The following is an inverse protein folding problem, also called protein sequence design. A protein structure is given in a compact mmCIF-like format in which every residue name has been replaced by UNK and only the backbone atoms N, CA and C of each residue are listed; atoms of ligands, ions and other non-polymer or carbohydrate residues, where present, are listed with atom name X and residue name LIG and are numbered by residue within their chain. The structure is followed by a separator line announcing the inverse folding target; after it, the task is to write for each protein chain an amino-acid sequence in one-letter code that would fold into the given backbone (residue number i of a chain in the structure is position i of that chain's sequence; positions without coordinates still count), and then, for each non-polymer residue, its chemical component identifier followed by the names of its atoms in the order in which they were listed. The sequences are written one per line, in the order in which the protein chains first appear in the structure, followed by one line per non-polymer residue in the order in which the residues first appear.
data_IF_256466578478
#
_entry.id   IF_256466578478
#
_cell.length_a   1.000
_cell.length_b   1.000
_cell.length_c   1.000
_cell.angle_alpha   90.00
_cell.angle_beta   90.00
_cell.angle_gamma   90.00
#
_symmetry.space_group_name_H-M   'P 1'
#
loop_
_entity.id
_entity.type
_entity.pdbx_description
1 polymer ?
#
# COMPACT_ATOMS: atom_id res chain seq x y z
N UNK A 1 -12.89 19.75 28.56
CA UNK A 1 -13.16 18.67 28.00
C UNK A 1 -11.58 18.90 27.40
N UNK A 2 -11.05 17.46 27.38
CA UNK A 2 -9.72 17.54 26.63
C UNK A 2 -9.43 17.09 25.74
N UNK A 3 -9.46 17.87 24.50
CA UNK A 3 -9.21 18.07 22.95
C UNK A 3 -8.33 17.04 23.03
N UNK A 4 -9.20 15.97 22.13
CA UNK A 4 -7.97 15.01 21.23
C UNK A 4 -7.76 14.93 20.32
N UNK A 5 -6.28 15.19 19.94
CA UNK A 5 -5.24 15.24 18.61
C UNK A 5 -5.70 14.20 17.80
N UNK A 6 -5.74 14.38 16.65
CA UNK A 6 -6.25 13.29 15.39
C UNK A 6 -5.45 13.48 14.77
N UNK A 7 -4.17 14.17 14.74
CA UNK A 7 -3.33 14.24 13.51
C UNK A 7 -3.24 13.00 12.91
N UNK A 8 -2.87 13.72 11.44
CA UNK A 8 -2.70 12.67 10.71
C UNK A 8 -1.19 12.52 10.13
N UNK A 9 -0.66 11.05 10.60
CA UNK A 9 0.72 10.40 10.06
C UNK A 9 0.67 10.14 8.70
N UNK A 10 1.43 11.30 7.91
CA UNK A 10 1.75 10.49 7.07
C UNK A 10 2.71 9.72 6.52
N UNK A 11 3.40 9.43 7.47
CA UNK A 11 4.22 8.30 7.51
C UNK A 11 3.44 7.09 7.12
N UNK A 12 2.26 7.24 7.23
CA UNK A 12 1.85 5.81 6.82
C UNK A 12 1.48 5.28 5.78
N UNK A 13 1.72 6.62 4.81
CA UNK A 13 1.94 5.96 3.54
C UNK A 13 2.76 5.30 2.64
N UNK A 14 3.93 5.76 3.25
CA UNK A 14 5.16 5.70 3.29
C UNK A 14 4.85 3.92 4.24
N UNK A 15 4.73 3.68 4.99
CA UNK A 15 4.29 2.34 5.50
C UNK A 15 3.45 1.33 4.66
N UNK A 16 2.53 1.95 4.06
CA UNK A 16 1.66 1.20 3.23
C UNK A 16 2.68 0.84 1.67
N UNK A 17 3.21 1.52 1.02
CA UNK A 17 4.36 1.09 -0.17
C UNK A 17 5.02 0.22 0.36
N UNK A 18 6.03 0.45 1.50
CA UNK A 18 6.66 -0.51 1.86
C UNK A 18 5.88 -1.94 1.99
N UNK A 19 4.60 -2.09 2.82
CA UNK A 19 4.39 -3.14 2.96
C UNK A 19 3.38 -3.52 1.67
N UNK A 20 3.33 -2.84 0.66
CA UNK A 20 2.79 -3.70 -0.70
C UNK A 20 3.38 -4.28 -1.42
N UNK A 21 4.78 -3.87 -1.38
CA UNK A 21 5.97 -3.89 -2.16
C UNK A 21 6.32 -5.23 -1.42
N UNK A 22 6.55 -5.32 -0.17
CA UNK A 22 6.78 -6.69 0.40
C UNK A 22 5.58 -8.17 0.42
N UNK A 23 4.52 -7.81 0.46
CA UNK A 23 3.69 -8.95 0.34
C UNK A 23 3.38 -9.20 -1.05
N UNK A 24 3.72 -8.28 -1.99
CA UNK A 24 4.12 -8.66 -3.60
C UNK A 24 5.16 -9.34 -3.80
N UNK A 25 5.98 -9.13 -3.27
CA UNK A 25 7.76 -10.11 -3.17
C UNK A 25 7.39 -11.68 -2.39
N UNK A 26 6.06 -11.66 -1.45
CA UNK A 26 6.21 -12.23 -0.67
C UNK A 26 5.46 -13.00 -1.66
N UNK A 27 4.22 -12.99 -2.44
CA UNK A 27 3.63 -13.70 -3.44
C UNK A 27 4.20 -14.45 -4.70
N UNK A 28 5.67 -13.97 -5.22
CA UNK A 28 5.92 -13.72 -6.04
C UNK A 28 5.02 -13.23 -7.20
N UNK A 29 5.07 -12.63 -7.19
CA UNK A 29 4.26 -11.24 -8.18
C UNK A 29 5.70 -10.11 -8.51
N UNK A 30 5.36 -9.85 -10.04
CA UNK A 30 6.16 -8.53 -10.81
C UNK A 30 5.29 -7.46 -10.22
N UNK A 31 5.42 -6.30 -10.36
CA UNK A 31 4.80 -5.29 -10.32
C UNK A 31 4.06 -5.23 -11.02
N UNK A 32 4.16 -5.77 -12.69
CA UNK A 32 2.92 -5.25 -13.69
C UNK A 32 2.08 -6.56 -13.61
N UNK A 33 2.53 -7.71 -12.75
CA UNK A 33 1.50 -8.73 -12.64
C UNK A 33 0.72 -8.34 -11.66
N UNK A 34 1.19 -7.40 -10.38
CA UNK A 34 0.40 -6.72 -9.79
C UNK A 34 -0.61 -5.90 -10.15
N UNK A 35 -0.26 -4.97 -10.58
CA UNK A 35 -0.90 -4.13 -11.63
C UNK A 35 -1.77 -4.88 -12.66
N UNK A 36 -1.90 -5.72 -13.22
CA UNK A 36 -3.01 -6.28 -14.23
C UNK A 36 -3.87 -7.09 -13.39
N UNK A 37 -3.68 -7.35 -12.40
CA UNK A 37 -4.71 -8.29 -11.57
C UNK A 37 -5.34 -7.27 -10.82
N UNK A 38 -5.16 -6.16 -9.91
CA UNK A 38 -5.65 -4.81 -9.31
C UNK A 38 -6.55 -4.07 -10.75
N UNK A 39 -6.22 -4.17 -11.54
CA UNK A 39 -7.01 -3.47 -13.05
C UNK A 39 -6.30 -2.04 -13.25
N UNK A 40 -5.25 -1.95 -12.95
CA UNK A 40 -4.39 -0.49 -12.87
C UNK A 40 -3.44 -0.64 -13.92
N UNK A 41 -2.61 0.35 -14.28
CA UNK A 41 -1.35 0.70 -15.04
C UNK A 41 0.15 0.05 -13.75
N UNK A 42 0.92 -0.84 -14.92
CA UNK A 42 1.70 -0.99 -14.63
C UNK A 42 3.34 0.46 -13.99
N UNK A 43 2.57 1.62 -14.34
CA UNK A 43 3.28 2.34 -13.74
C UNK A 43 2.77 3.08 -12.79
N UNK A 44 0.97 3.08 -12.25
CA UNK A 44 0.72 2.96 -11.70
C UNK A 44 0.84 2.33 -10.29
N UNK A 45 1.11 1.06 -10.21
CA UNK A 45 1.96 0.13 -9.35
C UNK A 45 3.80 0.84 -9.05
N UNK A 46 4.47 0.86 -10.10
CA UNK A 46 5.57 1.28 -9.65
C UNK A 46 5.64 2.71 -8.94
N UNK A 47 4.62 3.79 -9.49
CA UNK A 47 4.73 4.69 -8.65
C UNK A 47 4.29 4.56 -7.05
N UNK A 48 3.46 3.61 -6.85
CA UNK A 48 2.66 3.78 -5.56
C UNK A 48 3.71 3.04 -4.55
N UNK A 49 4.60 2.13 -5.40
CA UNK A 49 6.03 1.27 -4.54
C UNK A 49 7.14 2.22 -4.26
N UNK A 50 7.08 3.62 -4.93
CA UNK A 50 8.05 4.30 -4.74
C UNK A 50 8.02 5.49 -3.88
N UNK A 51 8.87 5.39 -3.01
CA UNK A 51 8.91 6.54 -1.77
C UNK A 51 9.11 7.65 -2.06
N UNK A 52 9.61 7.77 -3.09
CA UNK A 52 10.23 9.08 -3.44
C UNK A 52 9.20 9.76 -4.06
N UNK A 53 7.63 9.21 -4.23
CA UNK A 53 6.54 9.78 -5.36
C UNK A 53 5.56 10.23 -3.47
N UNK A 54 4.91 11.51 -4.20
CA UNK A 54 3.77 12.08 -3.23
C UNK A 54 2.50 11.48 -3.76
N UNK A 55 2.60 10.23 -4.75
CA UNK A 55 1.23 9.41 -5.32
C UNK A 55 0.57 8.97 -4.14
N UNK A 56 -0.52 9.53 -3.99
CA UNK A 56 -2.12 8.64 -3.25
C UNK A 56 -2.61 8.03 -3.67
N UNK A 57 -3.43 7.18 -2.98
CA UNK A 57 -4.25 6.39 -3.71
C UNK A 57 -5.53 5.93 -2.92
N UNK A 58 -6.42 5.46 -3.54
CA UNK A 58 -7.32 5.40 -2.84
C UNK A 58 -7.51 4.48 -1.77
N UNK A 59 -8.79 4.33 -0.62
CA UNK A 59 -9.21 3.52 -0.67
C UNK A 59 -9.88 2.11 -1.33
N UNK A 60 -10.12 2.14 -2.26
CA UNK A 60 -10.79 0.63 -3.10
C UNK A 60 -8.87 0.48 -3.81
N UNK A 61 -8.54 1.71 -4.03
CA UNK A 61 -7.44 0.88 -4.86
C UNK A 61 -6.61 0.13 -3.59
N UNK A 62 -6.60 0.60 -2.43
CA UNK A 62 -5.88 -0.44 -1.60
C UNK A 62 -6.74 -1.36 -1.39
N UNK A 63 -7.81 -1.64 -1.47
CA UNK A 63 -8.68 -2.40 -0.61
C UNK A 63 -8.44 -3.78 -2.20
N UNK A 64 -8.31 -3.14 -2.97
CA UNK A 64 -7.93 -4.18 -4.33
C UNK A 64 -6.65 -4.98 -4.03
N UNK A 65 -5.89 -4.37 -4.11
CA UNK A 65 -4.30 -4.66 -3.69
C UNK A 65 -4.27 -5.47 -2.73
N UNK A 66 -5.18 -5.58 -1.27
CA UNK A 66 -4.95 -6.04 -0.70
C UNK A 66 -6.09 -7.65 -0.60
N UNK A 67 -6.89 -7.15 -1.75
CA UNK A 67 -7.80 -8.86 -1.89
C UNK A 67 -6.85 -10.06 -3.00
N UNK A 68 -6.20 -8.84 -3.52
CA UNK A 68 -5.36 -9.52 -4.84
C UNK A 68 -3.99 -10.51 -3.92
N UNK A 69 -3.03 -9.52 -3.12
CA UNK A 69 -2.65 -10.23 -2.07
C UNK A 69 -2.61 -10.95 -0.76
N UNK A 70 -3.87 -11.14 -1.38
CA UNK A 70 -4.59 -12.49 -0.05
C UNK A 70 -4.08 -11.64 1.72
N UNK A 71 -4.08 -10.59 1.77
CA UNK A 71 -3.64 -10.02 3.11
C UNK A 71 -5.13 -8.80 3.29
N UNK A 72 -5.27 -8.89 4.42
CA UNK A 72 -6.11 -8.06 5.05
C UNK A 72 -5.69 -6.68 4.91
N UNK A 73 -6.61 -5.32 4.78
CA UNK A 73 -6.33 -3.71 5.16
C UNK A 73 -5.03 -3.88 6.39
N UNK A 74 -5.47 -4.41 7.28
CA UNK A 74 -4.81 -4.42 8.53
C UNK A 74 -3.43 -4.55 8.36
N UNK A 75 -3.09 -5.52 7.78
CA UNK A 75 -1.88 -5.88 7.01
C UNK A 75 -0.97 -5.35 6.30
N UNK A 76 -1.20 -3.92 5.84
CA UNK A 76 -1.12 -3.37 4.89
C UNK A 76 -0.46 -1.99 5.48
N UNK A 77 -0.88 -1.79 6.37
CA UNK A 77 -1.08 -0.80 7.27
C UNK A 77 -0.28 -0.88 8.37
N UNK A 78 0.42 -2.27 8.42
CA UNK A 78 0.76 -2.70 10.10
C UNK A 78 2.60 -1.82 10.10
N UNK A 79 2.87 -1.28 10.87
CA UNK A 79 3.87 -0.72 10.94
C UNK A 79 4.88 -1.96 11.35
N UNK A 80 5.93 -2.33 10.36
CA UNK A 80 7.18 -3.30 10.78
C UNK A 80 7.85 -3.04 12.39
N UNK A 81 7.48 -4.41 13.03
CA UNK A 81 7.97 -4.08 13.73
C UNK A 81 9.65 -4.76 13.89
N UNK A 82 10.29 -3.94 14.48
CA UNK A 82 12.12 -4.76 14.76
C UNK A 82 11.97 -5.37 15.77
#
# INVERSE_FOLDING_TARGET
MEEKQYSFDERIYDTIRRNIKKYRKQCGMTSAQLAEAVGVSHDFIRQIESEKTRYNFSVETLYRISVVLGTGLDKLIEKESN
#
